data_IF_281445977158
#
_entry.id   IF_281445977158
#
_cell.length_a   1.000
_cell.length_b   1.000
_cell.length_c   1.000
_cell.angle_alpha   90.00
_cell.angle_beta   90.00
_cell.angle_gamma   90.00
#
_symmetry.space_group_name_H-M   'P 1'
#
loop_
_entity.id
_entity.type
_entity.pdbx_description
1 polymer ?
#
# COMPACT_ATOMS: atom_id res chain seq x y z
N UNK A 1 13.92 -1.48 -14.63
CA UNK A 1 13.54 -1.42 -13.21
C UNK A 1 13.40 -0.45 -12.68
N UNK A 2 13.12 0.07 -12.00
CA UNK A 2 13.05 1.44 -11.02
C UNK A 2 13.15 0.92 -9.55
N UNK A 3 14.20 1.95 -9.06
CA UNK A 3 14.59 1.70 -7.55
C UNK A 3 15.10 3.14 -6.46
N UNK A 4 13.88 2.91 -5.58
CA UNK A 4 14.40 3.92 -4.80
C UNK A 4 15.66 3.97 -4.20
N UNK A 5 16.26 5.50 -3.62
CA UNK A 5 17.65 5.30 -3.12
C UNK A 5 17.61 5.34 -1.59
N UNK A 6 16.53 5.13 -0.98
CA UNK A 6 16.82 4.70 0.52
C UNK A 6 15.77 3.35 0.81
N UNK A 7 15.95 2.22 -0.16
CA UNK A 7 15.47 0.81 -0.34
C UNK A 7 14.06 0.80 -0.41
N UNK A 8 12.90 1.87 -0.63
CA UNK A 8 12.15 1.82 -0.09
C UNK A 8 10.94 1.26 -0.78
N UNK A 9 11.43 0.75 -2.64
CA UNK A 9 10.71 0.63 -3.64
C UNK A 9 11.16 -0.34 -4.65
N UNK A 10 10.96 -1.40 -5.11
CA UNK A 10 11.38 -1.72 -6.28
C UNK A 10 10.28 -1.71 -7.11
N UNK A 11 10.70 -1.04 -8.22
CA UNK A 11 9.78 -1.74 -9.39
C UNK A 11 10.10 -2.08 -10.70
N UNK A 12 9.51 -3.03 -11.00
CA UNK A 12 9.84 -3.79 -12.45
C UNK A 12 8.91 -4.10 -13.36
N UNK A 13 8.90 -3.77 -14.58
CA UNK A 13 7.84 -4.10 -15.95
C UNK A 13 8.56 -4.87 -16.86
N UNK A 14 7.60 -5.89 -16.84
CA UNK A 14 8.07 -7.57 -18.14
C UNK A 14 6.74 -7.71 -18.84
N UNK A 15 7.22 -8.87 -19.18
CA UNK A 15 6.36 -9.55 -20.45
C UNK A 15 5.76 -11.03 -19.22
N UNK A 16 4.26 -10.54 -19.09
CA UNK A 16 3.62 -11.58 -18.80
C UNK A 16 2.54 -12.38 -19.76
N UNK A 17 3.02 -13.32 -20.31
CA UNK A 17 1.73 -13.74 -21.73
C UNK A 17 1.79 -12.66 -22.60
N UNK A 18 2.81 -12.36 -23.23
CA UNK A 18 3.01 -11.24 -24.27
C UNK A 18 2.17 -9.87 -23.98
N UNK A 19 1.40 -9.72 -22.58
CA UNK A 19 1.20 -8.16 -22.27
C UNK A 19 2.29 -7.31 -21.22
N UNK A 20 1.90 -6.33 -20.90
CA UNK A 20 3.43 -5.82 -20.12
C UNK A 20 2.35 -6.04 -18.87
N UNK A 21 3.20 -5.98 -18.40
CA UNK A 21 2.81 -5.71 -16.76
C UNK A 21 3.95 -5.54 -15.83
N UNK A 22 3.73 -4.19 -14.88
CA UNK A 22 4.23 -3.40 -13.97
C UNK A 22 3.71 -4.43 -12.60
N UNK A 23 5.19 -4.73 -11.46
CA UNK A 23 5.25 -5.07 -10.35
C UNK A 23 5.91 -4.10 -9.92
N UNK A 24 5.36 -3.87 -8.32
CA UNK A 24 6.05 -2.46 -7.53
C UNK A 24 5.58 -3.23 -5.80
N UNK A 25 7.03 -4.00 -5.58
CA UNK A 25 7.17 -4.35 -3.87
C UNK A 25 7.57 -3.14 -3.38
N UNK A 26 6.70 -2.63 -2.29
CA UNK A 26 6.74 -0.99 -1.32
C UNK A 26 7.14 -1.73 -0.01
N UNK A 27 8.11 -1.19 0.41
CA UNK A 27 8.25 -1.06 2.59
C UNK A 27 8.21 0.39 2.36
N UNK A 28 7.19 1.53 2.90
CA UNK A 28 6.47 2.29 3.26
C UNK A 28 7.61 2.79 4.52
N UNK A 29 7.87 3.64 5.09
CA UNK A 29 8.56 4.08 6.55
C UNK A 29 7.47 4.34 7.22
N UNK A 30 8.02 4.29 8.73
CA UNK A 30 6.94 4.54 9.58
C UNK A 30 6.64 5.87 10.00
N UNK A 31 7.38 6.74 9.35
CA UNK A 31 6.87 8.48 9.54
C UNK A 31 6.87 8.71 8.03
N UNK A 32 6.00 9.97 7.78
CA UNK A 32 5.92 10.85 6.66
C UNK A 32 5.08 9.91 5.16
N UNK A 33 4.57 8.61 5.95
CA UNK A 33 3.81 7.81 4.80
C UNK A 33 3.06 8.87 3.76
N UNK A 34 2.60 9.57 4.41
CA UNK A 34 1.33 10.42 3.38
C UNK A 34 2.30 10.92 2.15
N UNK A 35 3.86 11.79 2.43
CA UNK A 35 4.48 12.13 1.31
C UNK A 35 5.31 11.13 0.56
N UNK A 36 5.24 9.93 0.87
CA UNK A 36 5.90 8.49 0.92
C UNK A 36 4.66 8.28 -0.74
N UNK A 37 3.38 8.03 0.12
CA UNK A 37 2.68 7.76 -0.99
C UNK A 37 2.35 8.54 -2.06
N UNK A 38 2.28 9.83 -1.88
CA UNK A 38 1.90 11.04 -3.34
C UNK A 38 3.17 11.20 -4.04
N UNK A 39 4.74 10.57 -3.71
CA UNK A 39 5.17 10.62 -4.30
C UNK A 39 5.61 9.04 -5.23
N UNK A 40 5.31 8.26 -4.09
CA UNK A 40 5.01 6.86 -4.91
C UNK A 40 4.25 6.76 -6.45
N UNK A 41 2.59 7.37 -6.13
CA UNK A 41 2.21 7.73 -6.87
C UNK A 41 2.39 8.41 -8.33
N UNK A 42 3.04 9.57 -8.00
CA UNK A 42 3.56 10.00 -9.11
C UNK A 42 4.75 9.34 -10.20
N UNK A 43 5.47 8.40 -9.17
CA UNK A 43 6.53 7.43 -9.72
C UNK A 43 5.88 6.65 -10.96
N UNK A 44 5.16 5.86 -10.32
CA UNK A 44 4.15 4.79 -10.66
C UNK A 44 3.22 5.45 -11.86
N UNK A 45 2.33 6.92 -11.75
CA UNK A 45 1.35 7.29 -12.75
C UNK A 45 3.05 7.90 -14.05
N UNK A 46 4.06 7.91 -13.87
CA UNK A 46 4.80 8.43 -14.65
C UNK A 46 4.57 7.50 -15.99
N UNK A 47 5.23 7.65 -17.53
CA UNK A 47 5.30 7.37 -18.77
C UNK A 47 5.90 6.02 -18.92
N UNK A 48 6.92 5.83 -18.01
CA UNK A 48 7.40 4.27 -18.35
C UNK A 48 6.33 3.04 -17.85
N UNK A 49 5.49 3.34 -16.70
CA UNK A 49 4.73 2.32 -16.26
C UNK A 49 3.28 2.56 -16.33
N UNK A 50 3.03 3.43 -16.77
CA UNK A 50 1.41 4.33 -17.40
C UNK A 50 0.72 3.18 -18.10
N UNK A 51 0.22 3.09 -18.12
CA UNK A 51 -0.97 2.50 -19.16
C UNK A 51 -0.61 0.68 -18.91
N UNK A 52 0.31 0.09 -18.25
CA UNK A 52 0.38 -1.50 -18.00
C UNK A 52 -0.93 -1.48 -16.80
N UNK A 53 -1.32 -2.39 -16.23
CA UNK A 53 -1.56 -3.69 -15.67
C UNK A 53 -0.97 -3.35 -14.44
N UNK A 54 -1.34 -3.25 -13.19
CA UNK A 54 -0.14 -3.21 -11.70
C UNK A 54 -0.79 -3.81 -11.04
N UNK A 55 0.53 -4.46 -10.21
CA UNK A 55 0.37 -4.99 -9.15
C UNK A 55 1.15 -4.48 -8.22
N UNK A 56 0.81 -3.95 -7.31
CA UNK A 56 1.28 -3.20 -6.03
C UNK A 56 1.28 -4.24 -4.77
N UNK A 57 2.28 -4.24 -3.98
CA UNK A 57 2.14 -5.20 -2.79
C UNK A 57 3.52 -4.41 -1.84
N UNK A 58 3.04 -4.81 -0.49
CA UNK A 58 4.24 -5.05 0.26
C UNK A 58 3.70 -4.51 1.91
N UNK A 59 4.71 -3.96 2.43
CA UNK A 59 4.46 -3.62 3.96
C UNK A 59 4.31 -2.04 3.78
N UNK A 60 3.10 -1.25 3.89
CA UNK A 60 2.38 0.21 3.88
C UNK A 60 2.63 1.03 4.90
N UNK A 61 2.90 0.05 6.36
CA UNK A 61 3.32 1.07 7.39
C UNK A 61 1.83 1.59 8.18
N UNK A 62 0.98 1.44 7.50
CA UNK A 62 -0.45 2.37 7.84
C UNK A 62 -1.83 1.28 7.56
N UNK A 63 -2.66 2.12 7.83
CA UNK A 63 -4.21 1.40 8.43
C UNK A 63 -4.83 2.09 7.30
N UNK A 64 -5.61 0.97 6.16
CA UNK A 64 -6.63 1.62 5.50
C UNK A 64 -7.66 1.90 6.12
N UNK A 65 -8.09 0.45 6.62
CA UNK A 65 -9.58 1.31 7.44
C UNK A 65 -9.44 0.91 8.87
N UNK A 66 -9.63 1.63 10.14
CA UNK A 66 -9.52 1.74 10.99
C UNK A 66 -10.47 1.03 11.96
N UNK A 67 -11.36 0.50 12.04
CA UNK A 67 -12.41 0.02 12.00
C UNK A 67 -12.04 -1.44 11.82
N UNK A 68 -11.90 -1.58 10.80
CA UNK A 68 -11.18 -3.31 10.05
C UNK A 68 -9.80 -3.81 10.60
N UNK A 69 -8.96 -2.57 9.95
CA UNK A 69 -7.89 -2.96 9.99
C UNK A 69 -6.84 -3.02 11.07
N UNK A 70 -7.41 -2.82 11.95
CA UNK A 70 -6.48 -2.16 13.99
C UNK A 70 -7.58 -3.07 14.46
N UNK A 71 -6.96 -3.66 15.77
CA UNK A 71 -7.58 -4.41 16.63
C UNK A 71 -8.34 -3.17 17.92
N UNK A 72 -7.31 -2.67 17.94
CA UNK A 72 -7.93 -1.47 18.89
C UNK A 72 -8.41 -0.01 18.12
N UNK A 73 -8.80 1.16 19.13
CA UNK A 73 -9.57 2.18 18.59
C UNK A 73 -8.92 2.73 17.45
N UNK A 74 -9.49 3.29 16.44
CA UNK A 74 -8.25 4.87 15.44
C UNK A 74 -7.78 5.81 16.59
N UNK A 75 -6.33 5.90 15.54
CA UNK A 75 -5.72 6.85 15.99
C UNK A 75 -6.07 7.89 15.46
N UNK A 76 -5.56 9.38 15.88
CA UNK A 76 -5.74 10.76 15.27
C UNK A 76 -5.22 10.50 13.47
N UNK A 77 -3.84 9.79 13.36
CA UNK A 77 -3.40 10.04 12.00
C UNK A 77 -4.03 8.81 11.09
N UNK A 78 -4.97 7.91 11.49
CA UNK A 78 -5.39 7.04 10.87
C UNK A 78 -6.66 7.48 9.39
N UNK A 79 -7.53 8.73 9.85
CA UNK A 79 -8.15 9.26 8.51
C UNK A 79 -7.62 9.84 7.39
N UNK A 80 -6.16 10.72 7.98
CA UNK A 80 -5.44 11.10 6.96
C UNK A 80 -4.49 10.18 6.16
N UNK A 81 -4.13 9.33 6.44
CA UNK A 81 -3.28 7.65 6.32
C UNK A 81 -4.14 7.45 5.18
N UNK A 82 -5.36 7.17 5.31
CA UNK A 82 -6.63 5.89 5.06
C UNK A 82 -7.17 6.86 3.36
N UNK A 83 -7.04 8.18 4.13
CA UNK A 83 -7.32 9.56 2.57
C UNK A 83 -6.14 9.41 1.62
N UNK A 84 -4.95 9.46 2.18
CA UNK A 84 -3.81 9.78 1.14
C UNK A 84 -3.58 8.25 0.39
N UNK A 85 -3.98 7.60 1.15
CA UNK A 85 -4.03 5.78 0.26
C UNK A 85 -4.99 5.86 -0.39
N UNK A 86 -6.28 6.22 -0.45
CA UNK A 86 -7.34 6.23 -0.95
C UNK A 86 -6.95 7.29 -2.22
N UNK A 87 -6.04 7.95 -2.25
CA UNK A 87 -5.76 8.98 -3.29
C UNK A 87 -4.93 8.35 -4.24
N UNK A 88 -3.80 7.45 -3.54
CA UNK A 88 -2.87 6.94 -4.64
C UNK A 88 -3.76 5.63 -5.23
N UNK A 89 -4.96 4.69 -5.04
CA UNK A 89 -5.99 4.07 -5.65
C UNK A 89 -6.36 4.53 -6.58
N UNK A 90 -6.68 5.91 -6.04
CA UNK A 90 -7.50 6.76 -7.39
C UNK A 90 -6.51 6.79 -8.58
N UNK A 91 -5.35 7.66 -8.58
CA UNK A 91 -4.70 8.12 -9.27
C UNK A 91 -3.89 6.98 -9.90
N UNK A 92 -3.58 5.63 -9.08
CA UNK A 92 -3.31 4.33 -10.20
C UNK A 92 -4.49 3.82 -11.11
N UNK A 93 -5.70 4.45 -10.61
CA UNK A 93 -7.04 3.20 -10.80
C UNK A 93 -6.57 1.80 -10.24
N UNK A 94 -6.07 1.60 -8.97
CA UNK A 94 -6.32 -0.26 -8.72
C UNK A 94 -7.09 0.30 -6.88
N UNK A 95 -7.13 -1.05 -6.52
CA UNK A 95 -8.10 -1.11 -5.34
C UNK A 95 -7.17 -2.46 -4.79
N UNK A 96 -7.68 -2.43 -3.20
CA UNK A 96 -7.16 -3.24 -2.52
C UNK A 96 -7.55 -4.76 -2.20
N UNK A 97 -7.46 -5.83 -2.56
CA UNK A 97 -7.99 -6.88 -3.56
C UNK A 97 -8.35 -7.67 -2.06
N UNK A 98 -7.55 -7.18 -1.42
CA UNK A 98 -8.01 -8.29 -0.06
C UNK A 98 -8.99 -8.07 0.47
N UNK A 99 -9.02 -6.38 0.49
CA UNK A 99 -10.37 -6.00 0.93
C UNK A 99 -11.88 -6.02 0.57
N UNK A 100 -11.42 -6.48 -0.91
CA UNK A 100 -12.60 -6.68 -1.72
C UNK A 100 -12.86 -7.41 -1.68
N UNK A 101 -12.33 -9.02 -1.70
CA UNK A 101 -12.45 -10.40 -1.20
C UNK A 101 -13.03 -10.39 0.45
N UNK A 102 -12.44 -9.90 1.47
CA UNK A 102 -12.86 -9.81 2.98
C UNK A 102 -13.42 -8.51 3.35
N UNK A 103 -14.64 -8.18 3.03
CA UNK A 103 -14.78 -6.60 3.45
C UNK A 103 -15.07 -6.28 4.61
N UNK A 104 -15.55 -7.30 5.53
CA UNK A 104 -15.77 -6.89 6.90
C UNK A 104 -14.64 -7.83 7.69
N UNK A 105 -13.92 -8.52 7.17
CA UNK A 105 -13.28 -9.29 7.88
C UNK A 105 -12.03 -8.45 8.61
N UNK A 106 -11.99 -8.72 9.98
CA UNK A 106 -10.75 -8.53 11.07
C UNK A 106 -9.23 -9.14 11.02
N UNK A 107 -8.61 -9.25 9.76
CA UNK A 107 -6.91 -9.87 9.97
C UNK A 107 -6.21 -9.14 9.97
N UNK A 108 -5.48 -9.13 10.18
CA UNK A 108 -4.13 -8.85 10.66
C UNK A 108 -2.46 -9.38 10.30
N UNK A 109 -1.55 -8.66 9.84
CA UNK A 109 -0.23 -8.87 9.23
C UNK A 109 0.90 -8.38 10.76
N UNK A 110 0.67 -7.70 11.04
CA UNK A 110 1.53 -6.97 12.29
C UNK A 110 0.86 -7.01 13.51
N UNK A 111 1.65 -7.88 14.50
CA UNK A 111 1.60 -7.92 15.60
C UNK A 111 2.44 -6.93 16.96
N UNK A 112 2.23 -6.21 17.34
CA UNK A 112 3.03 -5.25 18.29
C UNK A 112 3.73 -6.57 19.45
N UNK A 113 4.78 -6.20 19.84
CA UNK A 113 5.84 -7.46 20.55
C UNK A 113 5.36 -7.53 22.30
N UNK A 114 4.41 -6.25 22.56
CA UNK A 114 3.88 -6.53 23.76
C UNK A 114 2.81 -6.82 24.63
N UNK A 115 1.94 -7.14 23.09
CA UNK A 115 0.75 -7.70 23.36
C UNK A 115 -0.15 -7.92 21.83
N UNK A 116 -0.89 -9.23 21.92
CA UNK A 116 -1.28 -9.92 20.93
C UNK A 116 -2.70 -9.16 20.31
N UNK A 117 -2.57 -8.15 21.64
CA UNK A 117 -4.46 -7.58 21.00
C UNK A 117 -4.06 -5.97 20.57
N UNK A 118 -2.74 -6.10 20.14
CA UNK A 118 -2.51 -4.90 19.41
C UNK A 118 -2.31 -5.44 18.43
N UNK A 119 -2.41 -5.28 17.23
CA UNK A 119 -2.63 -5.86 15.78
C UNK A 119 -3.11 -4.62 14.56
N UNK A 120 -2.18 -4.95 13.55
CA UNK A 120 -2.58 -4.18 12.80
C UNK A 120 -3.31 -4.53 11.14
N UNK A 121 -3.48 -4.46 9.66
CA UNK A 121 -2.72 -4.72 8.94
C UNK A 121 -2.15 -3.78 7.98
N UNK A 122 -0.90 -4.08 7.82
CA UNK A 122 -0.03 -3.19 6.96
C UNK A 122 0.42 -3.97 5.83
N UNK A 123 0.19 -5.05 5.65
CA UNK A 123 0.91 -5.95 4.29
C UNK A 123 -0.84 -5.71 3.26
N UNK A 124 -0.53 -4.99 1.78
CA UNK A 124 -1.51 -5.27 1.26
C UNK A 124 -1.22 -5.51 -0.22
#
# INVERSE_FOLDING_TARGET
MTIDKDGRYVIISGLLEHKKVTLANIYAPNSGQIKFLSNLAIVLAQNKHKNNPILIGGDFNLVNDAIFDRSKRPLPADNALSASFSELQKTLGVTDIWRCVNPSSREYTFYSKNSLEHAERFDV
#
